data_IF_863696330598
#
_entry.id   IF_863696330598
#
_cell.length_a   1.000
_cell.length_b   1.000
_cell.length_c   1.000
_cell.angle_alpha   90.00
_cell.angle_beta   90.00
_cell.angle_gamma   90.00
#
_symmetry.space_group_name_H-M   'P 1'
#
loop_
_entity.id
_entity.type
_entity.pdbx_description
1 polymer ?
#
# COMPACT_ATOMS: atom_id res chain seq x y z
N UNK A 1 -18.82 -34.48 -18.53
CA UNK A 1 -19.04 -33.10 -18.61
C UNK A 1 -17.96 -31.92 -18.40
N UNK A 2 -18.14 -30.99 -19.36
CA UNK A 2 -17.38 -29.86 -19.49
C UNK A 2 -18.01 -28.51 -18.54
N UNK A 3 -17.41 -28.85 -17.48
CA UNK A 3 -17.55 -27.74 -17.10
C UNK A 3 -16.60 -26.37 -16.79
N UNK A 4 -17.25 -25.06 -17.94
CA UNK A 4 -17.40 -23.82 -18.10
C UNK A 4 -16.53 -23.15 -16.60
N UNK A 5 -15.58 -22.65 -15.87
CA UNK A 5 -15.24 -22.04 -14.80
C UNK A 5 -15.79 -20.74 -15.18
N UNK A 6 -16.39 -20.16 -15.91
CA UNK A 6 -17.16 -19.17 -15.99
C UNK A 6 -18.78 -19.32 -15.48
N UNK A 7 -19.36 -20.39 -15.85
CA UNK A 7 -20.69 -20.77 -15.11
C UNK A 7 -20.48 -21.08 -13.73
N UNK A 8 -19.28 -21.25 -13.28
CA UNK A 8 -19.10 -21.52 -12.10
C UNK A 8 -19.11 -20.24 -11.27
N UNK A 9 -18.01 -19.40 -11.42
CA UNK A 9 -18.00 -17.58 -11.13
C UNK A 9 -19.49 -16.74 -11.65
N UNK A 10 -20.47 -17.37 -12.36
CA UNK A 10 -21.40 -16.66 -12.49
C UNK A 10 -22.91 -17.15 -11.25
N UNK A 11 -22.36 -18.28 -10.95
CA UNK A 11 -23.42 -18.87 -10.03
C UNK A 11 -22.61 -18.47 -8.55
N UNK A 12 -21.46 -18.70 -8.08
CA UNK A 12 -20.67 -18.00 -7.31
C UNK A 12 -21.49 -16.43 -6.88
N UNK A 13 -21.53 -15.64 -7.98
CA UNK A 13 -22.09 -14.54 -7.61
C UNK A 13 -22.91 -14.10 -7.30
N UNK A 14 -24.09 -14.76 -8.18
CA UNK A 14 -25.45 -14.76 -7.36
C UNK A 14 -25.80 -15.38 -6.58
N UNK A 15 -24.80 -16.19 -5.54
CA UNK A 15 -25.43 -16.94 -4.27
C UNK A 15 -25.03 -15.92 -3.48
N UNK A 16 -23.47 -15.41 -3.71
CA UNK A 16 -23.10 -14.41 -2.72
C UNK A 16 -24.12 -13.04 -3.23
N UNK A 17 -24.69 -12.41 -3.71
CA UNK A 17 -25.33 -11.55 -4.22
C UNK A 17 -27.46 -11.70 -3.35
N UNK A 18 -27.11 -13.10 -3.23
CA UNK A 18 -29.00 -13.49 -3.44
C UNK A 18 -30.01 -12.57 -4.36
N UNK A 19 -28.87 -12.04 -5.43
CA UNK A 19 -29.88 -11.07 -6.43
C UNK A 19 -28.87 -11.16 -7.61
N UNK A 20 -29.94 -11.36 -8.69
CA UNK A 20 -29.56 -11.55 -9.83
C UNK A 20 -28.79 -9.91 -10.59
N UNK A 21 -29.94 -9.06 -10.42
CA UNK A 21 -29.14 -7.79 -10.73
C UNK A 21 -27.62 -7.04 -10.51
N UNK A 22 -27.43 -7.21 -9.45
CA UNK A 22 -26.38 -6.90 -8.55
C UNK A 22 -25.01 -7.88 -8.64
N UNK A 23 -25.82 -9.18 -9.15
CA UNK A 23 -24.59 -10.35 -9.61
C UNK A 23 -24.35 -9.72 -11.12
N UNK A 24 -25.17 -9.38 -11.76
CA UNK A 24 -24.77 -9.35 -13.29
C UNK A 24 -24.12 -7.97 -13.73
N UNK A 25 -24.18 -6.65 -12.31
CA UNK A 25 -23.39 -5.90 -12.04
C UNK A 25 -21.93 -6.28 -11.99
N UNK A 26 -21.94 -6.41 -11.04
CA UNK A 26 -20.80 -7.04 -10.33
C UNK A 26 -19.51 -7.82 -11.52
N UNK A 27 -20.60 -8.90 -12.35
CA UNK A 27 -19.89 -9.46 -13.67
C UNK A 27 -19.70 -8.53 -14.94
N UNK A 28 -20.36 -7.37 -14.99
CA UNK A 28 -20.20 -6.48 -16.47
C UNK A 28 -20.87 -7.39 -16.83
N UNK A 29 -22.31 -8.48 -16.92
CA UNK A 29 -23.40 -8.73 -17.56
C UNK A 29 -24.28 -8.37 -17.52
N UNK A 30 -24.96 -8.52 -18.79
CA UNK A 30 -26.49 -8.11 -18.64
C UNK A 30 -27.00 -9.20 -17.82
N UNK A 31 -28.45 -9.10 -17.14
CA UNK A 31 -29.05 -9.74 -16.22
C UNK A 31 -29.81 -10.74 -17.04
N UNK A 32 -30.37 -10.70 -18.44
CA UNK A 32 -30.56 -11.87 -18.73
C UNK A 32 -29.86 -12.89 -19.54
N UNK A 33 -28.75 -12.42 -19.82
CA UNK A 33 -27.11 -12.93 -20.03
C UNK A 33 -26.85 -14.06 -18.61
N UNK A 34 -26.96 -13.76 -17.68
CA UNK A 34 -26.43 -14.02 -16.47
C UNK A 34 -27.64 -15.22 -15.77
N UNK A 35 -29.19 -14.88 -16.34
CA UNK A 35 -30.23 -15.58 -15.67
C UNK A 35 -29.90 -17.02 -17.05
N UNK A 36 -29.69 -16.56 -17.93
CA UNK A 36 -29.74 -17.85 -18.95
C UNK A 36 -28.44 -19.00 -18.69
N UNK A 37 -27.59 -18.41 -18.38
CA UNK A 37 -26.37 -19.26 -17.73
C UNK A 37 -26.70 -19.77 -16.89
N UNK A 38 -27.43 -19.62 -15.68
CA UNK A 38 -27.64 -20.41 -14.47
C UNK A 38 -28.46 -20.83 -14.85
N UNK A 39 -29.77 -20.87 -15.74
CA UNK A 39 -30.56 -22.34 -15.79
C UNK A 39 -29.52 -22.93 -17.04
N UNK A 40 -28.72 -22.98 -17.58
CA UNK A 40 -28.03 -24.12 -18.21
C UNK A 40 -27.55 -24.59 -17.10
N UNK A 41 -26.63 -24.06 -15.91
CA UNK A 41 -25.80 -24.85 -14.99
C UNK A 41 -26.71 -25.95 -14.35
N UNK A 42 -28.04 -25.53 -13.68
CA UNK A 42 -29.24 -26.17 -13.42
C UNK A 42 -29.42 -27.17 -13.99
N UNK A 43 -30.07 -26.99 -15.10
CA UNK A 43 -29.84 -27.90 -16.41
C UNK A 43 -28.90 -29.30 -16.45
N UNK A 44 -27.88 -28.80 -16.72
CA UNK A 44 -26.50 -29.51 -16.85
C UNK A 44 -26.73 -30.71 -15.83
N UNK A 45 -27.21 -30.13 -14.75
CA UNK A 45 -26.75 -30.58 -13.05
C UNK A 45 -28.13 -31.42 -12.69
N UNK A 46 -29.15 -31.10 -13.07
CA UNK A 46 -30.43 -31.63 -13.44
C UNK A 46 -31.39 -31.47 -11.81
N UNK A 47 -30.47 -29.87 -11.21
CA UNK A 47 -30.82 -29.54 -10.35
C UNK A 47 -31.26 -27.95 -10.23
N UNK A 48 -32.57 -27.50 -9.10
CA UNK A 48 -32.34 -26.41 -8.70
C UNK A 48 -31.28 -25.75 -8.34
N UNK A 49 -30.80 -24.77 -8.54
CA UNK A 49 -29.93 -24.41 -7.08
C UNK A 49 -29.91 -23.02 -6.55
N UNK A 50 -31.20 -22.21 -7.49
CA UNK A 50 -32.03 -21.09 -6.61
C UNK A 50 -33.43 -21.10 -7.15
N UNK A 51 -33.92 -20.78 -5.38
CA UNK A 51 -35.03 -20.42 -5.06
C UNK A 51 -35.90 -19.07 -5.56
N UNK A 52 -36.54 -19.17 -6.65
CA UNK A 52 -37.20 -16.75 -6.58
C UNK A 52 -38.18 -17.06 -6.28
N UNK A 53 -38.40 -15.77 -4.52
CA UNK A 53 -39.54 -15.80 -4.61
C UNK A 53 -39.67 -14.38 -4.64
N UNK A 54 -41.04 -14.09 -4.48
CA UNK A 54 -41.50 -12.49 -4.25
C UNK A 54 -40.54 -11.51 -3.98
N UNK A 55 -39.92 -11.97 -2.62
CA UNK A 55 -39.29 -11.56 -1.66
C UNK A 55 -37.65 -11.56 -1.72
N UNK A 56 -37.16 -12.23 -2.69
CA UNK A 56 -35.98 -12.18 -3.36
C UNK A 56 -35.29 -13.84 -4.01
N UNK A 57 -34.02 -13.57 -4.09
CA UNK A 57 -33.42 -14.91 -4.54
C UNK A 57 -32.93 -15.75 -3.16
N UNK A 58 -32.75 -17.24 -2.73
CA UNK A 58 -32.68 -18.32 -2.26
C UNK A 58 -31.79 -18.69 -2.46
N UNK A 59 -30.55 -19.85 -1.98
CA UNK A 59 -29.90 -20.65 -2.47
C UNK A 59 -30.44 -22.02 -2.40
N UNK A 60 -31.08 -23.08 -3.13
CA UNK A 60 -31.52 -24.51 -2.66
C UNK A 60 -30.88 -25.15 -1.87
N UNK A 61 -31.10 -26.21 -0.73
CA UNK A 61 -29.66 -27.39 -0.69
C UNK A 61 -28.67 -27.95 -1.66
N UNK A 62 -29.55 -27.79 -3.16
CA UNK A 62 -28.35 -27.85 -3.82
C UNK A 62 -27.63 -27.01 -4.34
N UNK A 63 -28.08 -26.27 -4.14
CA UNK A 63 -27.12 -24.47 -4.27
C UNK A 63 -26.06 -24.79 -2.80
N UNK A 64 -26.75 -24.57 -1.69
CA UNK A 64 -25.55 -24.57 -1.11
C UNK A 64 -24.61 -25.70 -0.71
N UNK A 65 -24.92 -26.65 -1.18
CA UNK A 65 -24.17 -28.18 -1.64
C UNK A 65 -22.86 -27.51 -2.85
N UNK A 66 -23.32 -26.97 -3.43
CA UNK A 66 -22.87 -26.74 -4.88
C UNK A 66 -21.66 -25.40 -4.54
N UNK A 67 -21.63 -24.40 -3.53
CA UNK A 67 -21.48 -23.16 -3.42
C UNK A 67 -19.93 -23.25 -2.94
N UNK A 68 -19.38 -23.86 -2.16
CA UNK A 68 -18.72 -24.39 -1.58
C UNK A 68 -17.23 -25.47 -2.73
N UNK A 69 -17.64 -25.86 -3.44
CA UNK A 69 -17.75 -26.74 -4.61
C UNK A 69 -16.65 -25.57 -5.61
N UNK A 70 -17.93 -24.71 -5.95
CA UNK A 70 -17.85 -23.77 -7.20
C UNK A 70 -16.47 -22.87 -6.53
N UNK A 71 -16.42 -22.77 -5.28
CA UNK A 71 -15.61 -22.04 -4.94
C UNK A 71 -14.03 -22.33 -4.90
N UNK A 72 -13.93 -23.71 -4.42
CA UNK A 72 -12.79 -24.43 -4.52
C UNK A 72 -11.76 -24.66 -5.72
N UNK A 73 -12.77 -24.67 -7.00
CA UNK A 73 -12.73 -24.70 -8.03
C UNK A 73 -12.25 -23.81 -9.35
N UNK A 74 -12.92 -22.35 -8.62
CA UNK A 74 -12.54 -21.27 -9.28
C UNK A 74 -11.05 -21.05 -8.62
N UNK A 75 -11.08 -21.12 -7.49
CA UNK A 75 -9.28 -20.71 -6.20
C UNK A 75 -8.10 -21.66 -6.52
N UNK A 76 -8.59 -22.98 -6.87
CA UNK A 76 -7.55 -23.62 -7.76
C UNK A 76 -7.10 -23.52 -8.99
N UNK A 77 -8.09 -23.22 -9.58
CA UNK A 77 -8.19 -22.43 -11.57
C UNK A 77 -6.91 -21.82 -11.29
N UNK A 78 -7.77 -20.57 -10.29
CA UNK A 78 -6.95 -19.40 -10.35
C UNK A 78 -5.17 -19.36 -9.86
N UNK A 79 -5.49 -20.63 -9.06
CA UNK A 79 -4.16 -20.77 -8.16
C UNK A 79 -3.13 -21.79 -9.71
N UNK A 80 -3.56 -22.43 -9.95
CA UNK A 80 -2.98 -23.35 -11.78
C UNK A 80 -2.38 -21.81 -12.28
N UNK A 81 -3.32 -20.61 -12.66
CA UNK A 81 -2.83 -19.95 -13.79
C UNK A 81 -1.99 -19.01 -13.23
N UNK A 82 -1.18 -18.77 -11.48
CA UNK A 82 -0.66 -18.23 -11.16
C UNK A 82 1.00 -19.24 -11.22
N UNK A 83 0.62 -20.20 -11.19
CA UNK A 83 1.63 -21.26 -11.19
C UNK A 83 2.24 -21.67 -12.60
N UNK A 84 1.35 -21.67 -13.59
CA UNK A 84 1.96 -21.69 -14.79
C UNK A 84 2.62 -20.32 -15.35
N UNK A 85 2.37 -18.73 -14.51
CA UNK A 85 2.53 -17.71 -15.27
C UNK A 85 4.43 -17.83 -14.33
N UNK A 86 4.55 -18.14 -12.92
CA UNK A 86 5.29 -18.05 -12.05
C UNK A 86 6.24 -19.47 -12.62
N UNK A 87 5.94 -20.21 -13.63
CA UNK A 87 6.81 -21.49 -13.58
C UNK A 87 7.36 -20.59 -14.99
N UNK A 88 6.67 -19.89 -15.48
CA UNK A 88 7.37 -19.22 -16.78
C UNK A 88 8.38 -18.29 -16.70
N UNK A 89 8.31 -17.03 -15.47
CA UNK A 89 9.19 -16.60 -15.34
C UNK A 89 10.55 -17.11 -14.57
N UNK A 90 10.23 -18.10 -13.60
CA UNK A 90 11.16 -18.92 -13.08
C UNK A 90 12.25 -19.34 -14.48
N UNK A 91 11.82 -19.95 -15.60
CA UNK A 91 12.55 -20.37 -16.58
C UNK A 91 13.02 -19.32 -16.90
N UNK A 92 12.86 -18.85 -17.40
CA UNK A 92 13.48 -16.59 -17.97
C UNK A 92 14.52 -16.42 -16.84
N UNK A 93 14.52 -16.93 -15.88
CA UNK A 93 14.80 -16.47 -14.12
C UNK A 93 14.63 -14.73 -14.01
N UNK A 94 13.27 -14.46 -14.74
CA UNK A 94 12.85 -13.01 -14.22
C UNK A 94 11.99 -13.36 -12.65
N UNK A 95 12.37 -13.04 -11.62
CA UNK A 95 11.48 -12.16 -10.58
C UNK A 95 10.73 -11.03 -10.83
N UNK A 96 9.67 -11.23 -11.03
CA UNK A 96 8.88 -10.09 -10.98
C UNK A 96 8.06 -9.44 -9.44
N UNK A 97 8.45 -8.19 -9.46
CA UNK A 97 8.36 -7.26 -8.18
C UNK A 97 7.21 -6.47 -8.29
N UNK A 98 6.27 -6.63 -7.57
CA UNK A 98 4.97 -5.29 -7.61
C UNK A 98 5.38 -4.33 -6.55
N UNK A 99 5.15 -3.19 -6.72
CA UNK A 99 5.20 -1.85 -5.52
C UNK A 99 4.38 -0.72 -6.47
N UNK A 100 3.66 -0.33 -5.20
CA UNK A 100 2.92 1.14 -5.26
C UNK A 100 4.06 2.22 -4.92
N UNK A 101 4.07 3.05 -5.96
CA UNK A 101 4.53 4.65 -5.40
C UNK A 101 6.05 4.62 -5.62
N UNK A 102 6.48 4.66 -4.62
CA UNK A 102 8.04 4.59 -4.29
C UNK A 102 8.76 2.95 -3.90
N UNK A 103 7.58 2.40 -3.64
CA UNK A 103 7.81 0.77 -3.00
C UNK A 103 8.38 1.12 -1.67
N UNK A 104 9.69 0.11 -1.30
CA UNK A 104 10.24 0.55 -0.14
C UNK A 104 11.37 1.37 -0.30
N UNK A 105 10.70 2.63 -1.27
CA UNK A 105 11.93 3.64 -1.53
C UNK A 105 13.42 3.71 -1.85
N UNK A 106 14.34 3.71 -1.51
CA UNK A 106 15.64 3.60 -1.59
C UNK A 106 16.34 1.89 -0.96
N UNK A 107 15.93 1.07 -0.29
CA UNK A 107 15.73 -0.22 -0.26
C UNK A 107 15.40 -1.02 -1.63
N UNK A 108 15.02 -0.78 -2.26
CA UNK A 108 14.29 -1.52 -3.62
C UNK A 108 15.44 -1.15 -4.03
N UNK A 109 15.86 -0.13 -4.71
CA UNK A 109 17.07 0.25 -5.33
C UNK A 109 18.10 -0.40 -5.05
N UNK A 110 18.72 -0.61 -3.88
CA UNK A 110 19.47 -1.31 -3.19
C UNK A 110 19.63 -2.70 -3.53
N UNK A 111 18.57 -3.33 -2.66
CA UNK A 111 17.88 -4.71 -3.03
C UNK A 111 18.02 -5.36 -4.36
N UNK A 112 17.81 -4.55 -5.70
CA UNK A 112 17.51 -4.45 -6.65
C UNK A 112 19.33 -5.21 -7.48
N UNK A 113 20.12 -3.82 -7.09
CA UNK A 113 21.34 -3.84 -7.47
C UNK A 113 22.52 -5.20 -6.97
N UNK A 114 21.78 -4.81 -5.33
CA UNK A 114 23.03 -5.96 -4.37
C UNK A 114 22.28 -7.88 -5.63
N UNK A 115 21.03 -7.85 -5.76
CA UNK A 115 20.59 -8.83 -6.54
C UNK A 115 21.25 -8.98 -7.75
N UNK A 116 21.49 -8.28 -8.78
CA UNK A 116 21.94 -8.16 -9.98
C UNK A 116 23.26 -8.58 -9.66
N UNK A 117 24.27 -7.77 -8.30
CA UNK A 117 25.53 -8.51 -8.41
C UNK A 117 25.83 -9.65 -8.15
N UNK A 118 24.61 -10.29 -7.25
CA UNK A 118 24.77 -12.12 -6.43
C UNK A 118 24.07 -12.89 -7.81
N UNK A 119 23.20 -12.61 -8.40
CA UNK A 119 22.64 -13.41 -9.57
C UNK A 119 22.65 -12.71 -10.75
N UNK A 120 23.76 -12.80 -11.78
CA UNK A 120 24.03 -11.81 -12.21
C UNK A 120 23.47 -12.40 -14.39
N UNK A 121 22.99 -13.44 -13.63
CA UNK A 121 22.00 -14.59 -14.94
C UNK A 121 20.76 -14.33 -14.74
N UNK A 122 19.98 -13.70 -13.74
CA UNK A 122 18.71 -13.59 -13.33
C UNK A 122 18.50 -11.62 -12.99
N UNK A 123 17.28 -11.58 -13.21
CA UNK A 123 16.15 -10.13 -13.63
C UNK A 123 15.60 -9.99 -12.73
N UNK A 124 15.29 -8.98 -11.72
CA UNK A 124 14.55 -8.15 -11.35
C UNK A 124 13.15 -7.36 -11.76
N UNK A 125 12.70 -7.91 -12.62
CA UNK A 125 11.26 -6.75 -13.37
C UNK A 125 10.19 -5.69 -12.79
N UNK A 126 10.44 -4.61 -12.31
CA UNK A 126 9.47 -4.05 -11.62
C UNK A 126 8.06 -3.86 -12.06
N UNK A 127 6.80 -3.97 -11.42
CA UNK A 127 5.58 -3.58 -12.04
C UNK A 127 4.81 -3.02 -11.27
N UNK A 128 4.78 -1.52 -11.18
CA UNK A 128 4.03 -0.76 -10.40
C UNK A 128 2.46 -0.92 -10.63
N UNK A 129 2.02 -0.62 -9.61
CA UNK A 129 0.57 -0.96 -9.45
C UNK A 129 0.02 0.57 -8.62
N UNK A 130 -1.14 0.81 -8.86
CA UNK A 130 -1.62 2.16 -8.53
C UNK A 130 -2.35 1.31 -6.72
N UNK A 131 -2.74 2.44 -6.06
CA UNK A 131 -3.52 2.51 -4.90
C UNK A 131 -4.15 1.08 -4.47
N UNK A 132 -3.19 0.28 -3.37
CA UNK A 132 -3.51 -1.23 -2.67
C UNK A 132 -3.72 -2.25 -3.89
N UNK A 133 -3.25 -1.86 -5.02
CA UNK A 133 -2.96 -3.21 -6.03
C UNK A 133 -1.85 -3.97 -6.30
N UNK A 134 -1.17 -3.85 -5.29
CA UNK A 134 0.02 -4.92 -4.99
C UNK A 134 -0.61 -6.37 -4.35
N UNK A 135 -1.20 -6.47 -3.73
CA UNK A 135 -1.87 -7.35 -3.10
C UNK A 135 -3.12 -8.04 -3.94
N UNK A 136 -3.56 -7.31 -4.46
CA UNK A 136 -4.18 -7.87 -5.79
C UNK A 136 -3.40 -8.61 -7.11
N UNK A 137 -2.36 -8.10 -7.14
CA UNK A 137 -1.90 -9.02 -8.40
C UNK A 137 -0.74 -9.87 -7.60
N UNK A 138 -0.15 -10.26 -6.35
CA UNK A 138 0.18 -11.21 -6.21
C UNK A 138 -1.02 -11.99 -6.52
N UNK A 139 -2.09 -12.02 -5.82
CA UNK A 139 -2.97 -13.14 -5.94
C UNK A 139 -3.64 -13.08 -7.28
N UNK A 140 -3.55 -12.23 -8.48
CA UNK A 140 -3.33 -12.53 -9.97
C UNK A 140 -2.26 -13.58 -10.39
N UNK A 141 -1.23 -13.82 -9.75
CA UNK A 141 -0.04 -14.34 -9.85
C UNK A 141 0.56 -13.35 -11.30
N UNK A 142 0.52 -11.53 -11.43
CA UNK A 142 1.17 -10.82 -12.00
C UNK A 142 2.15 -10.54 -11.68
N UNK A 143 2.65 -10.88 -10.77
CA UNK A 143 3.65 -10.86 -9.49
C UNK A 143 4.40 -11.78 -8.99
N UNK A 144 5.48 -12.10 -8.37
CA UNK A 144 5.95 -13.13 -7.75
C UNK A 144 6.31 -13.23 -6.71
N UNK A 145 6.48 -11.47 -6.28
CA UNK A 145 6.86 -10.39 -4.66
C UNK A 145 6.20 -9.24 -5.18
N UNK A 146 5.95 -9.02 -3.91
CA UNK A 146 5.73 -7.18 -3.92
C UNK A 146 6.10 -6.47 -2.43
N UNK A 147 6.16 -5.16 -2.54
CA UNK A 147 6.65 -4.30 -2.05
C UNK A 147 4.69 -3.78 -1.39
N UNK A 148 4.51 -3.99 -0.13
CA UNK A 148 2.52 -3.85 0.21
C UNK A 148 2.89 -2.98 1.60
N UNK A 149 2.38 -1.57 1.00
CA UNK A 149 1.88 -0.52 1.66
C UNK A 149 0.93 -0.98 2.74
N UNK A 150 1.42 -0.71 4.11
CA UNK A 150 0.13 -1.28 5.58
C UNK A 150 -0.51 0.07 5.82
N UNK A 151 -1.77 -0.47 5.86
CA UNK A 151 -2.67 -1.70 6.05
C UNK A 151 -3.11 -1.91 4.90
N UNK A 152 -3.03 -3.68 4.54
CA UNK A 152 -3.81 -4.15 3.66
C UNK A 152 -4.31 -5.28 4.02
N UNK A 153 -5.16 -6.22 3.23
CA UNK A 153 -5.26 -7.51 3.49
C UNK A 153 -4.67 -8.53 2.75
N UNK A 154 -4.02 -8.75 4.11
CA UNK A 154 -2.38 -10.07 4.20
C UNK A 154 -3.03 -11.95 3.78
N UNK A 155 -4.20 -11.81 3.84
CA UNK A 155 -4.64 -13.22 3.82
C UNK A 155 -4.24 -14.04 2.84
N UNK A 156 -3.71 -14.97 3.16
CA UNK A 156 -2.91 -16.04 1.88
C UNK A 156 -1.67 -15.75 1.53
N UNK A 157 -1.38 -14.68 2.22
CA UNK A 157 0.64 -14.22 1.93
C UNK A 157 1.09 -14.04 2.91
N UNK A 158 3.03 -14.57 2.80
CA UNK A 158 4.01 -14.76 3.94
C UNK A 158 4.20 -13.47 3.14
N UNK A 159 4.53 -12.66 4.61
CA UNK A 159 4.91 -11.26 4.62
C UNK A 159 6.00 -10.97 5.74
N UNK A 160 6.64 -10.29 5.48
CA UNK A 160 7.79 -9.49 6.40
C UNK A 160 7.62 -8.05 5.94
N UNK A 161 7.96 -7.44 7.38
CA UNK A 161 8.24 -5.50 7.48
C UNK A 161 9.72 -5.67 7.36
N UNK A 162 9.55 -4.70 5.67
CA UNK A 162 11.48 -4.57 5.30
C UNK A 162 11.35 -3.21 5.70
N UNK A 163 10.28 -2.26 6.05
CA UNK A 163 10.98 -0.49 6.23
C UNK A 163 9.93 -0.28 7.00
N UNK A 164 9.86 0.99 7.54
CA UNK A 164 8.95 1.88 8.34
C UNK A 164 9.17 3.59 7.45
N UNK A 165 8.22 4.36 7.72
CA UNK A 165 8.70 5.45 6.71
C UNK A 165 7.88 6.71 7.62
N UNK A 166 8.56 7.80 8.27
CA UNK A 166 7.63 8.72 8.76
C UNK A 166 6.63 9.13 7.48
N UNK A 167 5.60 9.60 7.94
CA UNK A 167 4.38 10.57 6.93
C UNK A 167 4.55 12.16 6.51
N UNK A 168 4.94 12.66 5.84
CA UNK A 168 4.78 14.00 5.46
C UNK A 168 3.13 14.49 4.72
N UNK A 169 3.15 16.17 5.37
CA UNK A 169 1.86 16.25 4.17
C UNK A 169 2.65 17.53 3.07
N UNK A 170 2.27 16.98 1.73
CA UNK A 170 2.17 17.71 0.66
C UNK A 170 1.29 18.68 0.59
N UNK A 171 1.38 20.07 0.47
CA UNK A 171 0.70 21.38 0.12
C UNK A 171 1.35 21.99 -1.27
N UNK A 172 0.89 22.79 -1.36
CA UNK A 172 0.99 24.16 -2.76
C UNK A 172 1.99 24.87 -1.70
N UNK A 173 3.10 25.28 -2.42
CA UNK A 173 4.15 26.43 -2.51
C UNK A 173 3.74 27.50 -1.50
N UNK A 174 2.43 27.89 -1.60
CA UNK A 174 2.03 29.59 -0.90
C UNK A 174 0.50 29.05 -0.05
N UNK A 175 0.70 27.85 0.98
CA UNK A 175 -0.25 27.65 1.12
C UNK A 175 -0.04 27.89 2.48
N UNK A 176 -0.80 28.68 3.45
CA UNK A 176 -0.19 28.98 5.06
C UNK A 176 0.03 28.38 5.97
N UNK A 177 -0.17 26.91 5.69
CA UNK A 177 0.56 25.55 6.48
C UNK A 177 1.65 25.54 6.12
N UNK A 178 2.54 26.17 4.94
CA UNK A 178 3.54 26.10 4.34
C UNK A 178 4.65 27.14 5.56
N UNK A 179 3.76 27.91 5.89
CA UNK A 179 4.89 28.43 7.07
C UNK A 179 5.34 27.94 8.40
N UNK A 180 4.51 26.31 8.64
CA UNK A 180 5.28 25.93 10.13
C UNK A 180 6.40 24.97 9.48
N UNK A 181 7.07 24.35 10.51
CA UNK A 181 8.23 23.75 10.41
C UNK A 181 7.54 22.34 10.29
N UNK A 182 6.58 21.53 11.03
CA UNK A 182 5.95 20.24 11.22
C UNK A 182 4.79 20.40 11.67
N UNK A 183 4.05 19.71 11.48
CA UNK A 183 2.35 19.71 11.25
C UNK A 183 1.81 18.15 11.82
N UNK A 184 0.76 18.82 12.60
CA UNK A 184 -0.31 17.32 13.49
C UNK A 184 -1.32 17.43 12.66
N UNK A 185 -2.01 16.05 12.86
CA UNK A 185 -3.01 16.01 12.48
C UNK A 185 -4.42 17.02 12.35
N UNK A 186 -3.94 17.74 13.72
CA UNK A 186 -5.46 18.90 14.35
C UNK A 186 -5.13 19.82 13.22
N UNK A 187 -3.87 20.04 13.08
CA UNK A 187 -3.38 21.69 11.94
C UNK A 187 -4.37 21.20 10.40
N UNK A 188 -4.29 19.86 9.51
CA UNK A 188 -5.46 19.91 8.76
C UNK A 188 -7.12 18.92 9.24
N UNK A 189 -7.28 19.56 9.94
CA UNK A 189 -9.00 19.87 10.35
C UNK A 189 -9.54 20.25 9.11
N UNK A 190 -9.61 21.75 8.64
CA UNK A 190 -10.12 22.38 7.95
C UNK A 190 -9.21 21.71 6.48
N UNK A 191 -8.99 21.35 5.86
CA UNK A 191 -7.57 21.14 5.01
C UNK A 191 -8.64 19.65 3.99
N UNK A 192 -8.98 20.15 3.05
CA UNK A 192 -9.43 19.12 1.67
C UNK A 192 -8.78 18.03 2.03
N UNK A 193 -8.87 16.83 2.07
CA UNK A 193 -7.80 15.78 1.61
C UNK A 193 -8.10 14.66 0.29
N UNK A 194 -7.52 14.90 -0.63
CA UNK A 194 -7.62 13.93 -1.69
C UNK A 194 -7.55 12.29 -1.00
N UNK A 195 -8.48 11.85 -1.74
CA UNK A 195 -8.73 10.48 -1.45
C UNK A 195 -8.49 9.47 -2.29
N UNK A 196 -8.22 8.25 -2.01
CA UNK A 196 -8.03 7.46 -2.90
C UNK A 196 -9.51 6.56 -3.53
N UNK A 197 -9.61 6.42 -4.83
CA UNK A 197 -10.90 5.74 -5.15
C UNK A 197 -10.80 4.11 -5.74
N UNK A 198 -9.74 3.88 -5.96
CA UNK A 198 -9.66 2.33 -6.19
C UNK A 198 -9.30 1.68 -4.53
N UNK A 199 -8.90 2.81 -3.93
CA UNK A 199 -8.26 1.78 -2.42
C UNK A 199 -8.81 1.11 -1.69
N UNK A 200 -8.90 0.32 -0.27
CA UNK A 200 -9.59 -0.11 0.28
C UNK A 200 -10.19 0.90 1.34
N UNK A 201 -11.24 0.98 1.92
CA UNK A 201 -11.76 1.96 2.78
C UNK A 201 -10.93 2.41 3.88
N UNK A 202 -9.72 1.30 4.45
CA UNK A 202 -9.62 0.95 5.21
C UNK A 202 -8.43 1.84 5.10
N UNK A 203 -7.82 1.64 4.52
CA UNK A 203 -6.53 2.00 4.11
C UNK A 203 -7.03 4.05 3.96
N UNK A 204 -8.00 4.07 2.97
CA UNK A 204 -8.23 5.35 2.80
C UNK A 204 -8.17 6.59 4.23
N UNK A 205 -9.15 5.56 4.85
CA UNK A 205 -9.31 6.26 6.61
C UNK A 205 -8.37 5.96 7.33
N UNK A 206 -6.96 5.18 7.19
CA UNK A 206 -5.81 5.46 7.52
C UNK A 206 -4.84 6.06 7.21
N UNK A 207 -4.83 6.37 5.99
CA UNK A 207 -4.18 7.67 5.60
C UNK A 207 -4.46 9.26 6.13
N UNK A 208 -5.93 8.98 6.40
CA UNK A 208 -6.71 10.57 6.87
C UNK A 208 -6.71 10.82 8.51
N UNK A 209 -5.71 9.37 9.20
CA UNK A 209 -6.03 8.80 10.23
C UNK A 209 -7.44 9.14 11.12
N UNK A 210 -8.29 8.13 10.59
CA UNK A 210 -9.68 8.02 11.16
C UNK A 210 -9.85 6.94 12.18
N UNK A 211 -9.87 6.80 13.04
CA UNK A 211 -10.45 8.00 14.02
C UNK A 211 -9.38 8.95 14.08
N UNK A 212 -9.65 10.35 14.48
CA UNK A 212 -8.68 11.15 14.66
C UNK A 212 -8.80 11.53 16.23
N UNK A 213 -7.56 12.20 16.68
CA UNK A 213 -7.52 12.43 18.13
C UNK A 213 -8.87 13.04 18.53
N UNK A 214 -9.00 14.00 18.14
CA UNK A 214 -9.86 15.33 19.06
C UNK A 214 -11.61 14.54 18.47
N UNK A 215 -11.54 13.42 17.52
CA UNK A 215 -12.86 13.26 17.18
C UNK A 215 -13.71 13.65 15.71
N UNK A 216 -12.75 14.46 15.25
CA UNK A 216 -13.31 15.01 14.31
C UNK A 216 -13.22 14.06 12.69
N UNK A 217 -13.47 14.79 11.17
CA UNK A 217 -13.87 13.25 10.23
C UNK A 217 -12.76 14.45 9.55
N UNK A 218 -12.04 13.92 8.48
CA UNK A 218 -11.31 14.64 7.34
C UNK A 218 -12.41 15.42 6.58
N UNK A 219 -12.00 16.12 5.75
CA UNK A 219 -13.05 17.13 5.01
C UNK A 219 -12.36 16.34 3.49
N UNK A 220 -13.18 15.42 3.01
CA UNK A 220 -12.82 14.69 1.92
C UNK A 220 -12.37 15.17 0.59
N UNK A 221 -11.66 15.42 -0.41
CA UNK A 221 -11.64 16.71 -1.39
C UNK A 221 -12.12 15.17 -2.72
N UNK A 222 -10.88 16.13 -3.78
CA UNK A 222 -10.78 14.89 -5.07
C UNK A 222 -10.56 14.00 -5.20
N UNK A 223 -10.92 13.07 -6.13
CA UNK A 223 -10.90 11.26 -5.96
C UNK A 223 -9.51 11.30 -6.60
N UNK A 224 -8.66 10.42 -6.77
CA UNK A 224 -7.61 9.79 -7.21
C UNK A 224 -7.39 8.72 -6.94
N UNK A 225 -6.16 8.15 -8.30
CA UNK A 225 -5.90 6.57 -8.09
C UNK A 225 -4.92 6.69 -8.42
N UNK A 226 -3.77 7.82 -7.99
CA UNK A 226 -2.21 7.51 -8.04
C UNK A 226 -1.67 8.52 -7.84
N UNK A 227 -0.23 8.34 -7.60
CA UNK A 227 0.69 9.58 -6.82
C UNK A 227 0.69 10.17 -7.65
N UNK A 228 0.85 10.44 -8.47
CA UNK A 228 0.42 11.76 -9.84
C UNK A 228 -0.49 12.37 -10.03
N UNK A 229 -2.05 11.69 -9.67
CA UNK A 229 -3.23 12.69 -9.62
C UNK A 229 -3.92 13.23 -8.56
N UNK A 230 -2.62 12.36 -7.31
CA UNK A 230 -2.59 13.18 -5.93
C UNK A 230 -1.96 14.72 -5.85
N UNK A 231 -0.86 14.54 -6.82
CA UNK A 231 0.20 15.20 -6.99
C UNK A 231 -0.86 17.01 -7.61
N UNK A 232 -1.25 15.95 -8.68
CA UNK A 232 -1.76 17.45 -9.59
C UNK A 232 -2.69 18.19 -8.58
N UNK A 233 -3.92 17.07 -8.02
CA UNK A 233 -5.32 17.88 -7.06
C UNK A 233 -4.23 18.67 -6.39
N UNK A 234 -3.35 18.15 -5.56
CA UNK A 234 -2.70 19.54 -4.74
C UNK A 234 -2.09 20.20 -5.01
N UNK A 235 -1.64 20.37 -6.33
CA UNK A 235 -0.79 21.95 -7.10
C UNK A 235 -1.65 22.14 -7.55
N UNK A 236 -3.19 21.47 -8.26
CA UNK A 236 -3.93 22.77 -8.59
C UNK A 236 -5.00 23.21 -6.64
N UNK A 237 -4.53 23.27 -5.91
CA UNK A 237 -5.15 23.88 -5.33
C UNK A 237 -6.66 23.46 -4.32
N UNK A 238 -6.66 21.92 -4.32
CA UNK A 238 -8.01 21.40 -4.39
C UNK A 238 -7.66 20.66 -2.90
N UNK A 239 -7.07 20.95 -2.07
CA UNK A 239 -6.34 20.23 -0.88
C UNK A 239 -4.75 20.19 -0.68
N UNK A 240 -4.51 19.31 0.70
CA UNK A 240 -3.25 18.75 1.45
C UNK A 240 -3.46 17.56 1.04
N UNK A 241 -2.09 16.94 0.81
CA UNK A 241 -1.75 15.43 0.86
C UNK A 241 -1.23 14.85 1.98
N UNK A 242 -1.17 13.67 2.71
CA UNK A 242 -0.43 12.70 3.33
C UNK A 242 -0.04 11.82 2.94
N UNK A 243 1.75 11.67 2.78
CA UNK A 243 2.42 11.06 2.01
C UNK A 243 2.81 10.53 2.57
N UNK A 244 3.53 9.20 2.32
CA UNK A 244 5.23 8.63 3.04
C UNK A 244 6.26 9.74 2.69
N UNK A 245 7.26 9.50 3.34
CA UNK A 245 8.29 10.61 3.47
C UNK A 245 9.03 10.28 2.23
N UNK A 246 9.54 9.03 1.56
CA UNK A 246 10.34 8.86 0.34
C UNK A 246 8.81 9.59 -1.22
N UNK A 247 7.70 9.89 -0.93
CA UNK A 247 7.28 10.80 -1.79
C UNK A 247 7.70 11.78 -1.45
N UNK A 248 7.66 12.78 -0.88
CA UNK A 248 8.50 14.00 -0.45
C UNK A 248 9.73 14.02 -1.39
N UNK A 249 10.26 13.00 -0.99
CA UNK A 249 12.41 13.50 -1.88
C UNK A 249 12.02 12.61 -3.65
N UNK A 250 11.13 11.88 -3.94
CA UNK A 250 10.98 11.37 -5.31
C UNK A 250 10.14 12.02 -6.06
N UNK A 251 9.13 12.51 -5.76
CA UNK A 251 8.19 13.02 -6.57
C UNK A 251 8.45 14.76 -6.09
N UNK A 252 9.77 15.15 -6.89
CA UNK A 252 10.07 16.21 -6.45
C UNK A 252 9.52 17.69 -7.58
N UNK A 253 8.72 18.57 -6.84
CA UNK A 253 7.94 19.65 -7.59
C UNK A 253 8.10 20.81 -7.00
N UNK A 254 8.53 22.06 -7.69
CA UNK A 254 8.62 23.20 -7.27
C UNK A 254 7.68 23.65 -6.53
N UNK A 255 6.38 23.92 -7.00
CA UNK A 255 5.38 24.15 -6.62
C UNK A 255 4.85 23.48 -5.62
N UNK A 256 5.14 22.94 -4.99
CA UNK A 256 4.95 22.18 -3.87
C UNK A 256 5.93 21.54 -2.47
N UNK A 257 5.65 22.14 -1.43
CA UNK A 257 6.35 22.10 -0.02
C UNK A 257 5.88 21.00 0.99
N UNK A 258 6.43 20.69 1.53
CA UNK A 258 6.85 19.62 2.27
C UNK A 258 6.77 19.37 3.75
N UNK A 259 6.01 18.88 4.48
CA UNK A 259 6.61 19.00 5.94
C UNK A 259 6.36 17.82 6.81
N UNK A 260 6.70 17.45 7.52
CA UNK A 260 6.97 16.38 8.26
C UNK A 260 5.35 16.24 9.81
N UNK A 261 4.70 15.21 9.08
CA UNK A 261 3.57 15.09 10.17
C UNK A 261 3.89 14.19 11.50
N UNK A 262 3.66 14.72 12.20
CA UNK A 262 4.22 14.21 13.74
C UNK A 262 2.66 13.61 14.71
N UNK A 263 3.15 12.72 15.70
CA UNK A 263 2.25 12.05 16.31
C UNK A 263 1.35 11.12 15.73
N UNK A 264 1.64 10.99 14.48
CA UNK A 264 1.02 9.47 14.22
C UNK A 264 1.74 8.62 13.57
N UNK A 265 0.95 6.86 13.48
CA UNK A 265 1.60 6.23 13.37
C UNK A 265 2.38 6.45 11.85
N UNK A 266 4.20 5.11 11.89
CA UNK A 266 4.63 5.49 10.32
C UNK A 266 3.75 4.54 9.89
N UNK A 267 4.22 4.49 8.44
CA UNK A 267 3.96 3.39 7.16
C UNK A 267 5.27 2.20 7.06
N UNK A 268 4.05 1.67 7.30
CA UNK A 268 5.14 0.20 7.50
C UNK A 268 4.53 -0.78 6.16
N UNK A 269 6.43 -1.05 5.48
CA UNK A 269 5.93 -1.61 4.03
C UNK A 269 6.44 -2.68 4.12
N UNK A 270 5.97 -4.05 3.81
CA UNK A 270 6.02 -5.51 3.94
C UNK A 270 6.53 -5.90 2.34
N UNK A 271 7.91 -6.74 2.79
CA UNK A 271 8.09 -7.75 1.21
C UNK A 271 6.69 -9.10 1.45
N UNK A 272 6.50 -9.45 0.20
CA UNK A 272 4.96 -10.10 0.12
C UNK A 272 5.23 -11.43 -0.81
N UNK A 273 4.50 -12.27 -0.51
CA UNK A 273 4.24 -13.17 -1.69
C UNK A 273 3.38 -14.34 -1.21
N UNK A 274 2.69 -15.06 -2.32
CA UNK A 274 1.73 -15.83 -1.69
C UNK A 274 2.37 -17.38 -1.16
N UNK A 275 1.53 -18.03 -0.67
CA UNK A 275 2.22 -19.47 0.55
C UNK A 275 2.10 -19.94 -0.57
N UNK A 276 1.99 -20.29 -1.71
CA UNK A 276 1.78 -21.00 -3.04
C UNK A 276 3.26 -20.59 -3.89
N UNK A 277 3.77 -19.73 -3.78
CA UNK A 277 4.91 -18.74 -4.58
C UNK A 277 5.85 -19.60 -4.72
N UNK A 278 6.34 -20.46 -5.58
CA UNK A 278 7.58 -21.36 -5.55
C UNK A 278 8.72 -21.00 -6.56
N UNK A 279 8.55 -19.51 -6.66
CA UNK A 279 9.86 -18.88 -7.61
C UNK A 279 11.03 -18.69 -6.89
N UNK A 280 11.88 -19.55 -7.69
CA UNK A 280 13.38 -20.12 -7.12
C UNK A 280 13.97 -19.23 -6.83
N UNK A 281 14.18 -17.99 -6.87
CA UNK A 281 15.09 -16.87 -6.90
C UNK A 281 14.48 -15.47 -6.10
N UNK A 282 13.03 -15.95 -5.03
CA UNK A 282 12.06 -15.24 -4.34
C UNK A 282 13.09 -15.83 -2.80
N UNK A 283 13.56 -16.48 -2.15
CA UNK A 283 14.34 -16.74 -1.44
C UNK A 283 15.34 -16.13 -1.68
N UNK A 284 16.16 -16.01 -2.05
CA UNK A 284 17.35 -15.47 -2.29
C UNK A 284 17.16 -13.62 -2.43
N UNK A 285 16.09 -13.24 -3.12
CA UNK A 285 15.61 -11.54 -3.17
C UNK A 285 15.27 -11.26 -1.31
N UNK A 286 14.32 -12.21 -1.00
CA UNK A 286 13.70 -11.72 0.62
C UNK A 286 15.36 -11.65 1.47
N UNK A 287 16.12 -12.38 1.38
CA UNK A 287 17.45 -12.64 1.95
C UNK A 287 18.17 -11.26 1.78
N UNK A 288 18.47 -10.60 0.77
CA UNK A 288 19.16 -9.63 0.29
C UNK A 288 18.41 -8.67 0.90
N UNK A 289 16.70 -8.40 0.94
CA UNK A 289 16.09 -7.19 1.32
C UNK A 289 16.09 -7.53 2.97
N UNK A 290 16.54 -8.81 3.45
CA UNK A 290 16.76 -9.03 4.84
C UNK A 290 17.87 -8.44 5.52
N UNK A 291 18.91 -8.67 4.58
CA UNK A 291 20.25 -7.94 4.84
C UNK A 291 20.50 -6.09 4.94
N UNK A 292 19.52 -5.86 3.72
CA UNK A 292 19.59 -4.40 3.35
C UNK A 292 18.75 -3.30 4.31
N UNK A 293 18.06 -4.28 5.03
CA UNK A 293 17.08 -3.64 5.99
C UNK A 293 17.43 -2.92 6.99
N UNK A 294 17.31 -1.71 7.07
CA UNK A 294 18.16 -1.34 8.94
C UNK A 294 17.97 -1.62 9.59
N UNK A 295 18.72 -1.69 10.70
CA UNK A 295 18.46 -2.34 11.94
C UNK A 295 18.02 -1.29 12.80
N UNK A 296 16.74 -1.13 12.82
CA UNK A 296 15.84 -0.40 14.08
C UNK A 296 14.41 -1.03 14.26
N UNK A 297 14.21 -2.24 13.88
CA UNK A 297 12.86 -3.29 14.06
C UNK A 297 13.02 -4.37 15.39
N UNK A 298 13.96 -3.59 16.27
CA UNK A 298 14.43 -4.14 17.43
C UNK A 298 14.28 -3.52 18.56
N UNK A 299 12.75 -3.41 18.95
CA UNK A 299 12.53 -3.01 20.29
C UNK A 299 13.40 -2.00 21.09
N UNK A 300 13.15 -0.44 21.02
CA UNK A 300 12.94 0.70 22.31
C UNK A 300 11.97 1.66 22.42
N UNK A 301 11.47 1.43 23.32
CA UNK A 301 10.34 2.17 24.04
C UNK A 301 11.21 3.24 24.40
N UNK A 302 10.68 4.42 24.23
CA UNK A 302 11.48 5.60 24.11
C UNK A 302 11.81 5.90 25.69
N UNK A 303 13.00 5.18 26.21
CA UNK A 303 13.06 5.85 27.38
C UNK A 303 13.48 7.67 27.95
N UNK A 304 12.35 8.26 28.32
CA UNK A 304 11.85 9.73 28.42
C UNK A 304 14.02 10.08 29.22
N UNK A 305 14.40 10.98 28.31
CA UNK A 305 15.60 11.53 28.38
C UNK A 305 15.42 12.85 29.32
N UNK A 306 14.96 12.34 30.90
CA UNK A 306 15.22 13.73 31.57
C UNK A 306 16.42 14.67 31.39
N UNK A 307 16.42 16.22 31.59
CA UNK A 307 17.26 17.01 31.26
C UNK A 307 18.75 16.50 32.01
N UNK A 308 20.12 16.38 30.97
CA UNK A 308 21.13 16.05 31.48
C UNK A 308 21.29 17.54 32.26
N UNK A 309 22.14 17.13 33.69
CA UNK A 309 22.63 18.26 34.60
C UNK A 309 23.69 19.27 33.59
N UNK A 310 24.05 20.14 34.12
CA UNK A 310 24.82 21.20 33.49
C UNK A 310 26.22 20.84 34.01
N UNK A 311 26.91 20.16 32.49
CA UNK A 311 28.38 20.22 32.98
C UNK A 311 28.97 21.59 33.29
N UNK A 312 29.48 21.75 34.53
CA UNK A 312 30.61 23.34 34.96
C UNK A 312 31.87 23.12 33.89
N UNK A 313 32.13 24.19 32.54
CA UNK A 313 32.99 24.21 31.77
C UNK A 313 34.13 24.98 33.03
N UNK A 314 35.04 24.50 32.77
CA UNK A 314 36.49 24.68 33.99
C UNK A 314 36.62 26.61 33.65
N UNK A 315 36.88 26.70 34.90
CA UNK A 315 37.50 28.46 35.22
C UNK A 315 38.38 29.03 33.69
N UNK A 316 38.31 30.04 33.07
CA UNK A 316 39.29 30.84 32.58
C UNK A 316 40.49 31.19 33.56
N UNK A 317 41.35 31.53 33.18
CA UNK A 317 42.30 31.97 34.20
C UNK A 317 42.00 34.01 34.03
N UNK A 318 42.45 34.22 35.65
CA UNK A 318 42.33 35.96 35.88
C UNK A 318 42.99 36.47 34.71
N UNK A 319 42.05 38.11 34.60
CA UNK A 319 43.72 39.09 34.45
C UNK A 319 44.90 39.97 35.22
N UNK A 320 46.01 39.25 34.24
CA UNK A 320 47.50 39.80 35.03
C UNK A 320 47.51 41.00 34.46
N UNK A 321 47.46 42.30 35.35
CA UNK A 321 47.77 43.55 34.50
C UNK A 321 48.86 43.95 34.28
N UNK A 322 49.16 45.06 33.26
CA UNK A 322 50.48 45.99 32.80
C UNK A 322 50.01 46.95 32.20
N UNK A 323 50.22 48.04 32.89
CA UNK A 323 50.62 49.36 32.10
C UNK A 323 50.69 49.67 31.06
N UNK A 324 50.37 51.63 31.23
CA UNK A 324 50.41 51.98 29.70
C UNK A 324 51.81 52.41 28.84
N UNK A 325 51.15 52.62 27.52
CA UNK A 325 52.02 52.96 26.84
C UNK A 325 51.50 54.14 25.86
N UNK A 326 52.30 55.35 25.45
CA UNK A 326 52.14 57.07 25.34
C UNK A 326 51.32 57.24 24.18
N UNK A 327 50.74 58.37 24.33
CA UNK A 327 49.76 59.47 23.30
C UNK A 327 50.82 59.77 22.02
N UNK A 328 49.80 60.04 20.88
CA UNK A 328 50.29 60.20 19.95
C UNK A 328 50.54 61.86 20.27
N UNK A 329 51.14 62.69 19.18
CA UNK A 329 51.57 63.49 18.69
C UNK A 329 51.17 63.93 17.51
N UNK A 330 50.60 65.44 16.41
CA UNK A 330 50.01 65.38 15.97
C UNK A 330 50.23 65.66 14.12
N UNK A 331 49.48 65.38 13.54
CA UNK A 331 49.57 65.73 11.50
C UNK A 331 48.48 65.87 11.71
#
# INVERSE_FOLDING_TARGET
MDVDTRLLRYFAAVAEELHFTRAAERLYVSQPALSRQIRRLERDLRVTLFERTTRGVRLTPAGEALLPVARRMIDDWAAGQRAARTARAAAQRVLRLGFEATGAADLTTRARMRFRERHPDASIEPHRFNWGGEVAALREGLVDAALIWLPNDLSGLTTEIVAEEPRAVGMRADHPLAAKDVLTIEDLRDEPLPWARSAPREWVEWWAVVPRPDGSRPRWGPANDNAEELLENVAGGSGVCIVSRSISVYYRRPDLVWRPLVGVEPLRIALGWTHECAHPLLPAFAAIVRELRAPELAHEVPRRHGPRPAEAGPAGPEPSGGAPGPAPAPG
#
